data_IF_927719324442
#
_entry.id   IF_927719324442
#
_cell.length_a   1.000
_cell.length_b   1.000
_cell.length_c   1.000
_cell.angle_alpha   90.00
_cell.angle_beta   90.00
_cell.angle_gamma   90.00
#
_symmetry.space_group_name_H-M   'P 1'
#
loop_
_entity.id
_entity.type
_entity.pdbx_description
1 polymer ?
#
# COMPACT_ATOMS: atom_id res chain seq x y z
N UNK A 1 -9.82 11.37 11.89
CA UNK A 1 -8.71 10.57 12.44
C UNK A 1 -7.71 10.40 11.23
N UNK A 2 -8.15 9.36 10.54
CA UNK A 2 -7.30 8.92 9.47
C UNK A 2 -6.64 9.67 8.84
N UNK A 3 -7.30 10.38 8.21
CA UNK A 3 -6.32 11.65 7.45
C UNK A 3 -5.34 12.70 8.25
N UNK A 4 -5.55 12.76 9.77
CA UNK A 4 -4.67 13.40 10.30
C UNK A 4 -3.70 12.60 10.90
N UNK A 5 -4.15 11.48 11.07
CA UNK A 5 -3.11 10.57 11.52
C UNK A 5 -2.04 10.57 10.16
N UNK A 6 -2.63 9.98 8.96
CA UNK A 6 -1.45 10.23 8.18
C UNK A 6 -0.31 11.24 7.40
N UNK A 7 -1.41 12.13 7.55
CA UNK A 7 -0.72 13.40 7.53
C UNK A 7 0.56 13.71 8.43
N UNK A 8 0.01 13.68 9.33
CA UNK A 8 1.58 13.43 10.29
C UNK A 8 2.28 13.06 10.47
N UNK A 9 1.74 11.54 10.13
CA UNK A 9 2.99 10.32 9.39
C UNK A 9 3.67 10.19 8.24
N UNK A 10 3.33 11.98 7.38
CA UNK A 10 3.93 11.56 6.23
C UNK A 10 3.72 11.49 5.06
N UNK A 11 2.85 10.60 5.05
CA UNK A 11 1.89 10.18 3.97
C UNK A 11 1.56 10.99 2.81
N UNK A 12 1.49 11.30 2.15
CA UNK A 12 0.37 11.88 0.88
C UNK A 12 -0.81 11.33 0.88
N UNK A 13 -1.64 12.36 1.66
CA UNK A 13 -3.38 12.48 1.53
C UNK A 13 -3.85 13.21 0.53
N UNK A 14 -5.06 11.98 -0.32
CA UNK A 14 -5.38 12.43 -1.10
C UNK A 14 -7.13 12.37 -0.96
N UNK A 15 -7.97 13.31 -1.13
CA UNK A 15 -9.47 12.88 -0.99
C UNK A 15 -10.30 13.18 -1.78
N UNK A 16 -11.64 12.73 -2.26
CA UNK A 16 -12.32 12.99 -3.30
C UNK A 16 -13.88 12.83 -2.56
N UNK A 17 -14.84 13.36 -3.38
CA UNK A 17 -16.46 13.17 -2.53
C UNK A 17 -16.75 13.32 -1.30
N UNK A 18 -17.63 12.41 -0.69
CA UNK A 18 -18.30 12.67 0.54
C UNK A 18 -16.93 12.12 1.92
N UNK A 19 -16.04 11.58 1.43
CA UNK A 19 -14.74 11.88 2.11
C UNK A 19 -14.36 12.55 2.56
N UNK A 20 -13.56 13.65 1.06
CA UNK A 20 -13.30 14.91 1.18
C UNK A 20 -14.31 16.05 2.60
N UNK A 21 -15.37 15.71 1.87
CA UNK A 21 -16.37 16.60 2.87
C UNK A 21 -16.34 16.59 4.28
N UNK A 22 -16.08 15.58 4.62
CA UNK A 22 -16.59 14.53 6.34
C UNK A 22 -14.91 14.95 6.69
N UNK A 23 -13.90 14.76 5.91
CA UNK A 23 -12.73 15.56 6.31
C UNK A 23 -12.70 16.68 7.04
N UNK A 24 -13.30 17.73 6.11
CA UNK A 24 -13.51 19.54 6.67
C UNK A 24 -14.21 19.73 7.79
N UNK A 25 -14.63 18.68 8.09
CA UNK A 25 -16.06 18.67 9.55
C UNK A 25 -15.65 18.72 10.39
N UNK A 26 -14.45 18.24 10.92
CA UNK A 26 -13.83 17.76 12.21
C UNK A 26 -12.56 18.77 12.74
N UNK A 27 -12.73 19.63 13.71
CA UNK A 27 -11.38 20.20 14.01
C UNK A 27 -10.80 19.18 15.43
N UNK A 28 -9.12 19.59 15.09
CA UNK A 28 -7.86 18.94 15.77
C UNK A 28 -7.08 20.57 16.81
N UNK A 29 -6.05 20.24 16.26
CA UNK A 29 -5.42 21.13 17.14
C UNK A 29 -6.21 22.80 16.88
N UNK A 30 -6.01 23.85 17.44
CA UNK A 30 -6.24 24.80 17.88
C UNK A 30 -7.42 25.43 17.22
N UNK A 31 -8.50 24.49 17.32
CA UNK A 31 -9.78 24.61 16.61
C UNK A 31 -9.80 24.55 14.80
N UNK A 32 -8.64 23.86 14.30
CA UNK A 32 -8.13 24.10 13.05
C UNK A 32 -8.91 22.38 12.15
N UNK A 33 -9.15 22.96 11.12
CA UNK A 33 -9.40 21.31 10.07
C UNK A 33 -8.08 20.64 9.92
N UNK A 34 -7.90 19.80 9.08
CA UNK A 34 -7.39 18.93 8.44
C UNK A 34 -6.71 20.02 7.07
N UNK A 35 -7.36 20.46 6.62
CA UNK A 35 -7.05 21.45 5.63
C UNK A 35 -6.51 22.56 5.90
N UNK A 36 -6.63 22.77 7.09
CA UNK A 36 -5.84 24.40 7.41
C UNK A 36 -5.12 23.70 8.35
N UNK A 37 -4.34 22.58 9.01
CA UNK A 37 -3.33 22.12 9.10
C UNK A 37 -2.28 21.75 8.65
N UNK A 38 -2.75 20.79 7.24
CA UNK A 38 -1.48 20.23 6.43
C UNK A 38 -1.22 20.98 5.20
N UNK A 39 -0.19 21.13 4.12
CA UNK A 39 -0.27 21.56 3.25
C UNK A 39 -1.23 21.40 2.10
N UNK A 40 -1.46 21.86 0.99
CA UNK A 40 -2.51 21.61 0.23
C UNK A 40 -2.07 21.06 -1.07
N UNK A 41 -0.63 20.48 -1.07
CA UNK A 41 0.59 19.74 -1.43
C UNK A 41 0.28 17.86 -2.13
N UNK A 42 0.68 17.90 -2.95
CA UNK A 42 0.98 16.00 -3.02
C UNK A 42 2.60 16.07 -2.90
N UNK A 43 2.22 16.01 -1.67
CA UNK A 43 3.92 15.63 -1.27
C UNK A 43 3.80 15.30 0.45
N UNK A 44 4.60 15.13 0.98
CA UNK A 44 4.54 14.46 2.32
C UNK A 44 4.08 15.09 3.46
N UNK A 45 3.11 14.30 3.60
CA UNK A 45 2.01 14.91 4.88
C UNK A 45 1.18 16.13 4.56
N UNK A 46 1.05 16.00 3.33
CA UNK A 46 -0.17 17.42 2.35
C UNK A 46 -1.09 16.12 2.47
N UNK A 47 -2.45 17.19 2.59
CA UNK A 47 -3.92 16.61 2.29
C UNK A 47 -4.44 17.45 1.42
N UNK A 48 -4.65 17.03 0.30
CA UNK A 48 -5.55 17.16 -0.95
C UNK A 48 -6.65 16.91 -1.32
N UNK A 49 -7.67 17.97 -1.27
CA UNK A 49 -9.02 17.23 -2.30
C UNK A 49 -9.00 17.79 -3.49
N UNK A 50 -8.93 16.41 -4.33
CA UNK A 50 -8.58 15.95 -5.39
C UNK A 50 -9.97 16.69 -6.29
N UNK A 51 -11.29 16.45 -5.72
CA UNK A 51 -12.49 17.12 -6.28
C UNK A 51 -13.65 16.07 -6.18
N UNK A 52 -14.11 15.75 -6.51
CA UNK A 52 -16.18 15.15 -6.89
C UNK A 52 -15.20 13.50 -7.00
N UNK A 53 -16.12 12.65 -7.07
CA UNK A 53 -16.32 11.43 -7.48
C UNK A 53 -15.31 10.89 -8.66
N UNK A 54 -15.62 11.89 -9.42
CA UNK A 54 -14.92 11.61 -10.84
C UNK A 54 -13.57 11.85 -10.82
N UNK A 55 -13.13 12.57 -9.85
CA UNK A 55 -11.77 12.94 -9.91
C UNK A 55 -10.49 11.68 -9.24
N UNK A 56 -11.73 10.36 -8.82
CA UNK A 56 -10.51 9.57 -8.18
C UNK A 56 -9.89 8.88 -9.55
N UNK A 57 -10.31 9.47 -11.11
CA UNK A 57 -9.02 9.15 -11.73
C UNK A 57 -7.80 10.12 -12.00
N UNK A 58 -7.95 10.74 -11.14
CA UNK A 58 -6.35 11.98 -11.40
C UNK A 58 -5.81 11.04 -10.17
N UNK A 59 -6.59 10.32 -9.31
CA UNK A 59 -5.79 9.78 -7.99
C UNK A 59 -5.24 8.03 -8.37
N UNK A 60 -5.95 7.07 -9.73
CA UNK A 60 -5.09 6.42 -10.05
C UNK A 60 -4.17 6.89 -11.37
N UNK A 61 -4.25 7.65 -12.17
CA UNK A 61 -3.88 8.62 -12.89
C UNK A 61 -2.33 8.82 -12.17
N UNK A 62 -2.13 9.37 -10.65
CA UNK A 62 -1.00 9.91 -10.12
C UNK A 62 -0.24 8.25 -10.01
N UNK A 63 -0.77 7.41 -9.82
CA UNK A 63 -0.04 6.25 -9.56
C UNK A 63 0.67 5.62 -11.02
N UNK A 64 -0.46 5.82 -12.10
CA UNK A 64 0.47 5.81 -13.43
C UNK A 64 1.20 6.14 -14.30
N UNK A 65 1.10 7.62 -13.42
CA UNK A 65 2.22 8.71 -14.08
C UNK A 65 3.77 8.46 -13.20
N UNK A 66 3.31 7.94 -12.45
CA UNK A 66 5.01 7.21 -11.93
C UNK A 66 5.57 6.65 -12.32
N UNK A 67 4.56 5.68 -12.78
CA UNK A 67 5.23 4.36 -13.45
C UNK A 67 6.08 5.03 -14.99
N UNK A 68 4.65 5.78 -15.64
CA UNK A 68 5.24 6.56 -16.67
C UNK A 68 6.79 7.46 -16.74
N UNK A 69 6.58 8.27 -15.84
CA UNK A 69 7.77 9.98 -16.05
C UNK A 69 9.00 9.16 -14.84
N UNK A 70 8.61 8.45 -13.83
CA UNK A 70 9.75 8.01 -13.11
C UNK A 70 10.83 6.86 -13.59
N UNK A 71 9.84 5.74 -14.19
CA UNK A 71 10.34 4.72 -14.72
C UNK A 71 10.38 4.89 -16.32
N UNK A 72 9.75 5.71 -17.37
CA UNK A 72 9.93 5.88 -18.45
C UNK A 72 8.85 4.65 -19.35
N UNK A 73 8.25 3.93 -18.54
CA UNK A 73 7.21 3.36 -19.32
C UNK A 73 6.23 3.81 -20.80
N UNK A 74 6.21 3.23 -21.27
CA UNK A 74 5.15 3.97 -22.64
C UNK A 74 3.56 3.24 -22.18
N UNK A 75 2.91 4.48 -22.38
CA UNK A 75 1.11 4.24 -21.66
C UNK A 75 0.51 3.73 -22.53
N UNK A 76 0.71 4.01 -23.88
CA UNK A 76 -0.41 3.58 -25.00
C UNK A 76 -0.75 2.29 -24.98
N UNK A 77 -1.48 1.69 -24.69
CA UNK A 77 -2.38 0.42 -24.65
C UNK A 77 -1.75 -0.51 -23.59
N UNK A 78 -0.73 -0.30 -22.60
CA UNK A 78 0.20 -0.76 -21.70
C UNK A 78 -0.16 -0.88 -20.69
N UNK A 79 -1.88 -0.96 -19.79
CA UNK A 79 -2.31 -1.06 -18.75
C UNK A 79 -1.31 -2.33 -17.97
N UNK A 80 -1.05 -3.40 -18.22
CA UNK A 80 -0.85 -4.83 -17.48
C UNK A 80 1.04 -4.15 -16.69
N UNK A 81 1.44 -3.63 -17.77
CA UNK A 81 3.11 -3.15 -17.53
C UNK A 81 2.89 -2.49 -16.50
N UNK A 82 2.08 -0.90 -16.64
CA UNK A 82 1.74 0.14 -15.77
C UNK A 82 1.74 -0.58 -14.49
N UNK A 83 0.17 -2.08 -14.30
CA UNK A 83 -0.46 -2.09 -13.55
C UNK A 83 0.80 -2.92 -12.62
N UNK A 84 1.44 -3.66 -13.23
CA UNK A 84 2.25 -5.00 -12.58
C UNK A 84 3.79 -3.35 -11.95
N UNK A 85 4.06 -2.31 -12.43
CA UNK A 85 4.91 -1.33 -12.19
C UNK A 85 4.16 -1.00 -10.23
N UNK A 86 3.12 -0.97 -10.36
CA UNK A 86 2.17 0.34 -9.43
C UNK A 86 2.29 -1.06 -8.35
N UNK A 87 2.31 -2.26 -8.77
CA UNK A 87 1.33 -3.47 -7.65
C UNK A 87 3.01 -3.62 -6.55
N UNK A 88 4.58 -3.42 -7.41
CA UNK A 88 5.75 -4.23 -7.24
C UNK A 88 6.49 -2.83 -6.45
N UNK A 89 6.45 -1.77 -6.92
CA UNK A 89 6.92 -0.45 -6.50
C UNK A 89 6.23 0.59 -5.78
N UNK A 90 5.29 0.91 -6.41
CA UNK A 90 4.00 1.96 -5.79
C UNK A 90 3.48 1.64 -4.34
N UNK A 91 3.95 2.37 -3.52
CA UNK A 91 3.30 1.95 -2.17
C UNK A 91 2.14 2.67 -1.56
N UNK A 92 0.28 2.05 -2.25
CA UNK A 92 -0.52 2.92 -2.41
C UNK A 92 -1.52 2.04 -1.56
N UNK A 93 -2.26 2.92 -0.91
CA UNK A 93 -3.46 2.33 -0.20
C UNK A 93 -4.89 2.87 -0.38
N UNK A 94 -5.66 2.95 -0.82
CA UNK A 94 -7.22 3.45 -1.02
C UNK A 94 -8.13 2.79 0.04
N UNK A 95 -8.87 4.11 0.43
CA UNK A 95 -10.00 3.88 1.70
C UNK A 95 -10.94 4.31 1.41
N UNK A 96 -12.08 3.06 1.48
CA UNK A 96 -13.40 3.72 1.26
C UNK A 96 -14.69 2.87 2.71
N UNK A 97 -14.37 3.92 3.26
CA UNK A 97 -14.56 3.59 4.69
C UNK A 97 -16.22 3.37 5.06
N UNK A 98 -16.90 4.59 3.85
CA UNK A 98 -17.95 4.57 3.85
C UNK A 98 -19.34 4.10 2.67
N UNK A 99 -18.36 3.34 1.77
CA UNK A 99 -18.70 2.38 0.41
C UNK A 99 -20.30 2.04 0.97
N UNK A 100 -21.29 2.51 -0.39
CA UNK A 100 -22.88 2.31 -0.45
C UNK A 100 -22.53 2.34 -1.69
N UNK A 101 -22.64 2.56 -2.48
CA UNK A 101 -22.86 2.81 -4.35
C UNK A 101 -22.07 1.64 -4.72
N UNK A 102 -22.79 1.73 -5.76
CA UNK A 102 -22.36 0.41 -6.70
C UNK A 102 -20.67 1.37 -7.99
N UNK A 103 -21.32 2.65 -7.49
CA UNK A 103 -19.94 3.51 -8.06
C UNK A 103 -18.91 3.65 -6.99
N UNK A 104 -18.60 3.22 -5.70
CA UNK A 104 -17.73 3.01 -5.12
C UNK A 104 -17.09 1.45 -5.39
N UNK A 105 -18.19 0.72 -5.63
CA UNK A 105 -17.34 -0.79 -6.02
C UNK A 105 -16.65 -0.89 -7.14
N UNK A 106 -17.13 0.14 -8.29
CA UNK A 106 -16.54 -0.05 -9.98
C UNK A 106 -14.93 1.09 -9.26
N UNK A 107 -15.20 2.04 -8.77
CA UNK A 107 -14.09 2.84 -8.01
C UNK A 107 -13.06 1.91 -7.70
N UNK A 108 -13.36 1.41 -6.30
CA UNK A 108 -12.29 0.68 -6.07
C UNK A 108 -11.73 -0.99 -6.47
N UNK A 109 -12.60 -1.46 -7.78
CA UNK A 109 -12.10 -2.44 -8.06
C UNK A 109 -11.00 -2.09 -9.51
N UNK A 110 -11.18 -0.43 -10.06
CA UNK A 110 -10.53 0.00 -10.65
C UNK A 110 -9.04 0.41 -9.94
N UNK A 111 -8.72 0.53 -8.55
CA UNK A 111 -7.70 0.52 -7.66
C UNK A 111 -7.11 -0.79 -7.81
N UNK A 112 -7.95 -2.28 -7.17
CA UNK A 112 -7.25 -3.02 -7.36
C UNK A 112 -6.49 -3.71 -8.90
N UNK A 113 -7.67 -3.58 -10.13
CA UNK A 113 -6.97 -3.90 -11.11
C UNK A 113 -5.57 -2.82 -11.40
N UNK A 114 -5.38 -2.15 -10.82
CA UNK A 114 -3.55 -1.24 -11.39
C UNK A 114 -2.74 -1.58 -10.29
N UNK A 115 -3.07 -2.95 -9.35
CA UNK A 115 -2.50 -3.09 -8.24
C UNK A 115 -2.42 -1.96 -7.01
N UNK A 116 -3.30 -1.43 -6.86
CA UNK A 116 -3.40 -0.66 -5.59
C UNK A 116 -4.37 -1.22 -4.74
N UNK A 117 -4.20 -1.56 -3.33
CA UNK A 117 -5.35 -2.16 -2.54
C UNK A 117 -6.24 -1.39 -1.93
N UNK A 118 -7.33 -1.26 -1.54
CA UNK A 118 -8.39 -1.36 -0.87
C UNK A 118 -8.75 -1.47 0.35
N UNK A 119 -8.96 -0.72 1.19
CA UNK A 119 -9.41 -0.50 2.52
C UNK A 119 -10.90 -0.23 2.39
N UNK A 120 -11.90 -1.22 2.79
CA UNK A 120 -13.50 -1.07 2.52
C UNK A 120 -13.70 -1.00 4.43
N UNK A 121 -14.88 -0.76 4.32
CA UNK A 121 -15.45 -0.65 5.84
C UNK A 121 -16.81 -1.48 5.65
N UNK A 122 -17.03 -1.59 6.91
CA UNK A 122 -17.82 -3.25 7.52
C UNK A 122 -18.70 -2.97 6.30
N UNK A 123 -20.05 -2.40 6.32
CA UNK A 123 -20.92 -2.40 5.47
C UNK A 123 -20.76 -3.09 3.97
N UNK A 124 -19.29 -2.61 3.50
CA UNK A 124 -18.58 -2.98 1.84
C UNK A 124 -18.67 -4.51 1.88
N UNK A 125 -18.96 -5.41 3.24
CA UNK A 125 -18.84 -6.97 2.70
C UNK A 125 -20.50 -7.08 2.16
N UNK A 126 -21.23 -6.56 2.48
CA UNK A 126 -22.26 -6.56 0.94
C UNK A 126 -22.03 -6.53 -0.28
N UNK A 127 -20.60 -6.30 -0.69
CA UNK A 127 -20.51 -6.08 -2.25
C UNK A 127 -20.23 -7.81 -2.21
N UNK A 128 -19.99 -8.54 -1.65
CA UNK A 128 -19.67 -9.84 -1.66
C UNK A 128 -18.72 -10.56 -2.15
N UNK A 129 -17.48 -9.51 -3.06
CA UNK A 129 -16.33 -10.16 -3.47
C UNK A 129 -15.17 -9.58 -2.93
N UNK A 130 -14.20 -9.86 -1.95
CA UNK A 130 -12.84 -9.57 -1.41
C UNK A 130 -11.71 -10.14 -2.18
N UNK A 131 -10.60 -9.29 -2.34
CA UNK A 131 -9.48 -9.80 -2.74
C UNK A 131 -8.28 -10.30 -1.78
N UNK A 132 -8.65 -11.54 -0.77
CA UNK A 132 -7.24 -11.82 0.16
C UNK A 132 -6.43 -12.86 0.05
N UNK A 133 -5.68 -12.52 0.84
CA UNK A 133 -4.67 -14.12 0.89
C UNK A 133 -4.99 -14.34 2.37
N UNK A 134 -4.16 -15.71 1.86
CA UNK A 134 -3.73 -16.69 3.04
C UNK A 134 -2.50 -16.48 3.62
N UNK A 135 -1.82 -15.49 3.38
CA UNK A 135 -0.08 -15.06 3.26
C UNK A 135 0.23 -16.00 3.24
N UNK A 136 1.33 -17.16 3.97
CA UNK A 136 2.33 -17.97 3.93
C UNK A 136 1.70 -19.03 2.82
N UNK A 137 0.04 -19.38 2.73
CA UNK A 137 -0.20 -20.55 2.03
C UNK A 137 -0.35 -20.35 0.46
N UNK A 138 -0.06 -18.89 0.15
CA UNK A 138 -0.46 -18.25 -1.26
C UNK A 138 0.74 -18.24 -2.01
N UNK A 139 0.75 -18.30 -3.26
CA UNK A 139 1.65 -18.33 -4.40
C UNK A 139 2.49 -16.41 -4.62
N UNK A 140 3.51 -16.65 -3.77
CA UNK A 140 4.10 -15.02 -3.51
C UNK A 140 5.50 -14.99 -5.16
N UNK A 141 5.68 -16.09 -5.70
CA UNK A 141 6.54 -16.46 -7.30
C UNK A 141 6.08 -14.93 -7.61
N UNK A 142 7.67 -14.45 -7.88
CA UNK A 142 7.60 -12.82 -9.08
C UNK A 142 9.11 -13.98 -9.83
N UNK A 143 9.26 -13.04 -10.65
CA UNK A 143 10.49 -13.32 -11.72
C UNK A 143 10.81 -11.80 -11.43
N UNK A 144 12.03 -12.31 -11.27
CA UNK A 144 13.00 -11.07 -11.11
C UNK A 144 13.77 -11.02 -12.57
N UNK A 145 12.68 -9.30 -13.47
CA UNK A 145 12.90 -9.62 -14.97
C UNK A 145 14.74 -8.98 -15.63
N UNK A 146 15.81 -8.65 -14.76
CA UNK A 146 17.10 -8.51 -14.45
C UNK A 146 17.92 -10.08 -14.77
N UNK A 147 17.51 -10.86 -14.05
CA UNK A 147 17.60 -12.50 -13.72
C UNK A 147 17.52 -13.84 -14.78
N UNK A 148 15.81 -12.92 -15.44
CA UNK A 148 15.14 -13.97 -15.96
C UNK A 148 14.87 -15.26 -15.21
N UNK A 149 14.82 -15.32 -13.85
CA UNK A 149 14.71 -16.46 -13.29
C UNK A 149 13.09 -16.44 -11.67
N UNK A 150 12.48 -17.16 -11.45
CA UNK A 150 11.31 -17.34 -10.83
C UNK A 150 11.95 -17.30 -9.02
N UNK A 151 11.69 -16.27 -8.47
CA UNK A 151 11.99 -15.87 -7.12
C UNK A 151 10.66 -15.95 -6.15
N UNK A 152 10.98 -17.50 -5.53
CA UNK A 152 9.69 -17.09 -4.26
C UNK A 152 10.42 -16.45 -3.02
N UNK A 153 9.49 -15.33 -2.92
CA UNK A 153 9.60 -14.09 -2.02
C UNK A 153 9.43 -14.26 -0.71
N UNK A 154 8.12 -15.24 -0.40
CA UNK A 154 7.29 -15.34 0.59
C UNK A 154 7.15 -14.27 1.26
N UNK A 155 6.69 -12.89 0.39
CA UNK A 155 6.86 -11.81 0.96
C UNK A 155 5.13 -11.16 0.35
N UNK A 156 4.11 -11.20 1.23
CA UNK A 156 2.95 -10.67 1.27
C UNK A 156 2.23 -9.37 1.03
N UNK A 157 3.02 -8.54 -0.31
CA UNK A 157 3.47 -7.39 0.03
C UNK A 157 2.65 -6.72 -1.32
N UNK A 158 1.58 -6.30 -1.48
CA UNK A 158 0.48 -6.18 -0.60
C UNK A 158 -0.18 -7.54 -0.36
N UNK A 159 -0.87 -7.75 0.76
CA UNK A 159 -1.27 -8.94 1.27
C UNK A 159 -2.56 -8.99 0.83
N UNK A 160 -3.33 -8.00 1.01
CA UNK A 160 -4.71 -7.95 0.28
C UNK A 160 -4.72 -7.26 -0.34
N UNK A 161 -5.87 -7.24 -1.74
CA UNK A 161 -5.97 -6.24 -2.33
C UNK A 161 -7.06 -5.41 -2.65
N UNK A 162 -8.64 -6.18 -2.00
CA UNK A 162 -9.80 -5.42 -1.70
C UNK A 162 -10.01 -6.21 -0.14
N UNK A 163 -9.90 -5.62 1.39
CA UNK A 163 -9.66 -6.18 2.15
C UNK A 163 -11.03 -4.90 3.33
N UNK A 164 -11.93 -5.78 4.05
CA UNK A 164 -12.71 -5.10 5.03
C UNK A 164 -12.67 -4.71 6.06
N UNK A 165 -12.46 -3.96 6.84
CA UNK A 165 -11.88 -3.47 8.02
C UNK A 165 -13.19 -3.08 9.01
N UNK A 166 -13.52 -3.97 10.23
CA UNK A 166 -13.88 -3.92 11.43
C UNK A 166 -14.27 -2.65 11.68
N UNK A 167 -12.78 -1.95 12.33
CA UNK A 167 -13.13 -0.78 12.59
C UNK A 167 -11.85 -0.22 12.34
N UNK A 168 -12.25 1.13 13.05
CA UNK A 168 -11.21 2.16 12.18
C UNK A 168 -9.85 1.89 12.79
N UNK A 169 -9.49 1.14 14.01
CA UNK A 169 -8.47 0.76 14.74
C UNK A 169 -7.79 -0.03 13.57
N UNK A 170 -8.27 -1.10 13.62
CA UNK A 170 -7.86 -2.08 12.25
C UNK A 170 -7.02 -1.42 10.85
N UNK A 171 -8.30 -0.75 10.53
CA UNK A 171 -7.98 -0.04 9.57
C UNK A 171 -6.72 0.78 9.46
N UNK A 172 -6.36 1.56 10.47
CA UNK A 172 -4.90 2.17 10.81
C UNK A 172 -3.83 1.26 10.94
N UNK A 173 -3.86 0.29 11.13
CA UNK A 173 -3.19 -1.19 10.88
C UNK A 173 -2.59 -1.38 9.88
N UNK A 174 -3.82 -1.42 9.05
CA UNK A 174 -3.98 -2.34 7.38
C UNK A 174 -3.08 -1.22 6.58
N UNK A 175 -3.75 0.06 6.27
CA UNK A 175 -3.32 1.23 5.57
C UNK A 175 -1.74 0.58 5.59
N UNK A 176 -0.54 1.08 6.27
CA UNK A 176 0.66 1.10 6.26
C UNK A 176 0.91 -0.28 5.78
N UNK A 177 0.69 -1.28 6.12
CA UNK A 177 0.84 -2.72 5.75
C UNK A 177 0.71 -2.91 4.57
N UNK A 178 -0.72 -2.29 3.96
CA UNK A 178 -0.68 -2.39 2.81
C UNK A 178 -0.15 -1.05 1.41
N UNK A 179 0.78 -0.71 2.21
CA UNK A 179 1.84 0.35 1.53
C UNK A 179 2.95 -0.35 1.25
N UNK A 180 3.47 -1.33 2.33
CA UNK A 180 4.74 -2.02 1.50
C UNK A 180 4.73 -2.86 0.23
N UNK A 181 5.82 -2.70 -0.07
CA UNK A 181 6.10 -2.89 -1.54
C UNK A 181 7.14 -4.11 -1.58
N UNK A 182 7.75 -4.93 -2.26
CA UNK A 182 8.60 -6.09 -2.76
C UNK A 182 10.14 -4.78 -2.99
N UNK A 183 9.90 -3.89 -3.71
CA UNK A 183 10.72 -3.54 -4.52
C UNK A 183 10.79 -1.87 -3.40
N UNK A 184 10.74 -2.13 -2.12
CA UNK A 184 11.12 -1.05 -1.24
C UNK A 184 12.84 -0.79 -1.40
N UNK A 185 13.03 0.21 -0.90
CA UNK A 185 14.58 0.07 -0.74
C UNK A 185 14.53 -0.06 0.86
N UNK A 186 15.84 -0.58 1.60
CA UNK A 186 15.75 -0.62 2.78
C UNK A 186 15.38 0.34 3.80
N UNK A 187 16.16 2.48 3.53
CA UNK A 187 15.77 3.33 4.13
C UNK A 187 13.77 3.32 3.70
N UNK A 188 13.31 3.12 2.65
CA UNK A 188 11.94 3.13 2.29
C UNK A 188 11.16 1.95 2.85
N UNK A 189 11.52 0.52 3.40
CA UNK A 189 11.42 -0.07 3.96
C UNK A 189 10.95 -0.02 5.89
N UNK A 190 12.16 0.57 5.99
CA UNK A 190 12.49 0.87 7.67
C UNK A 190 11.30 2.09 8.04
N UNK A 191 11.24 2.48 7.17
CA UNK A 191 10.05 4.07 7.58
C UNK A 191 8.85 3.50 7.51
N UNK A 192 8.02 2.60 6.55
CA UNK A 192 7.18 1.57 6.09
C UNK A 192 6.73 0.73 7.47
N UNK A 193 8.14 0.11 8.08
CA UNK A 193 7.53 -0.83 8.57
C UNK A 193 7.57 0.04 10.20
N UNK A 194 8.27 1.05 10.43
CA UNK A 194 8.34 2.05 11.98
C UNK A 194 6.59 1.81 11.91
N UNK A 195 5.81 2.42 10.39
CA UNK A 195 4.62 3.06 10.67
C UNK A 195 3.56 1.66 10.68
N UNK A 196 3.98 0.49 10.52
CA UNK A 196 3.21 -0.93 10.81
C UNK A 196 3.49 -0.96 12.01
N UNK A 197 4.52 -1.17 12.37
CA UNK A 197 4.81 -1.23 13.93
C UNK A 197 4.14 -0.36 14.72
N UNK A 198 4.63 0.95 14.96
CA UNK A 198 4.29 1.96 15.67
C UNK A 198 2.53 2.10 15.65
N UNK A 199 2.09 1.89 14.27
CA UNK A 199 0.11 1.53 14.58
C UNK A 199 -0.16 0.43 15.13
N UNK A 200 0.19 -0.97 15.11
CA UNK A 200 0.10 -2.13 15.22
C UNK A 200 -0.01 -1.90 17.19
N UNK A 201 1.39 -1.12 17.67
CA UNK A 201 1.55 -0.89 19.29
C UNK A 201 0.52 -0.06 19.34
N UNK A 202 0.29 1.20 19.01
CA UNK A 202 -0.99 1.64 19.67
C UNK A 202 -2.47 1.22 19.54
N UNK A 203 -3.09 0.76 18.65
CA UNK A 203 -4.26 0.13 18.55
C UNK A 203 -4.45 -1.28 19.07
N UNK A 204 -3.53 -2.20 18.42
CA UNK A 204 -3.82 -3.54 18.83
C UNK A 204 -2.61 -4.37 19.61
N UNK A 205 -2.23 -3.70 20.40
CA UNK A 205 -1.86 -3.63 22.19
C UNK A 205 -0.05 -3.32 21.90
N UNK A 206 0.74 -3.97 22.87
CA UNK A 206 1.95 -3.50 23.03
C UNK A 206 3.22 -4.11 22.83
N UNK A 207 2.84 -5.27 22.05
CA UNK A 207 3.74 -6.31 21.10
C UNK A 207 4.35 -5.89 19.87
N UNK A 208 4.83 -6.53 19.18
CA UNK A 208 5.12 -7.03 17.46
C UNK A 208 4.05 -7.51 16.64
N UNK A 209 3.55 -6.28 15.59
CA UNK A 209 2.85 -7.79 14.58
C UNK A 209 3.45 -8.99 14.58
N UNK A 210 2.46 -10.38 14.11
CA UNK A 210 2.95 -11.55 14.30
C UNK A 210 3.24 -11.83 12.78
N UNK A 211 3.07 -11.50 12.27
CA UNK A 211 3.78 -11.19 11.06
C UNK A 211 4.55 -10.40 10.16
N UNK A 212 5.47 -9.96 11.57
CA UNK A 212 6.12 -9.34 10.61
C UNK A 212 7.61 -9.39 10.60
N UNK A 213 7.93 -10.87 10.40
CA UNK A 213 9.29 -11.21 9.59
C UNK A 213 8.79 -11.94 8.13
N UNK A 214 7.75 -11.92 7.86
CA UNK A 214 6.90 -11.47 6.30
C UNK A 214 7.59 -10.38 5.59
N UNK A 215 7.68 -9.32 6.37
CA UNK A 215 8.11 -7.84 5.45
C UNK A 215 9.45 -7.54 5.79
N UNK A 216 10.38 -8.22 6.69
CA UNK A 216 11.70 -8.01 7.00
C UNK A 216 12.46 -8.82 5.64
N UNK A 217 13.74 -8.16 5.48
CA UNK A 217 14.10 -9.06 4.12
C UNK A 217 15.67 -9.42 4.68
N UNK A 218 16.38 -8.22 5.37
CA UNK A 218 17.88 -7.49 5.65
C UNK A 218 17.21 -6.85 7.09
N UNK A 219 18.52 -6.96 7.81
CA UNK A 219 18.80 -5.93 9.46
C UNK A 219 18.30 -4.81 8.63
N UNK A 220 18.86 -4.58 7.56
CA UNK A 220 19.04 -2.94 6.95
C UNK A 220 17.36 -2.46 7.07
N UNK A 221 16.45 -3.20 6.87
CA UNK A 221 14.89 -3.21 6.69
C UNK A 221 14.25 -2.35 8.01
N UNK A 222 14.93 -3.02 9.14
CA UNK A 222 14.75 -2.85 10.58
C UNK A 222 14.28 -1.43 10.88
N UNK A 223 13.66 -0.87 11.73
CA UNK A 223 13.65 0.61 12.12
C UNK A 223 14.47 0.67 13.07
N UNK A 224 14.91 1.68 12.89
CA UNK A 224 15.91 1.84 14.01
C UNK A 224 15.20 1.98 15.64
N UNK A 225 14.46 2.91 15.63
CA UNK A 225 13.65 3.06 17.07
C UNK A 225 13.67 1.68 17.57
N UNK A 226 12.91 0.46 16.77
CA UNK A 226 12.48 -1.13 16.98
C UNK A 226 13.89 -2.07 17.26
N UNK A 227 14.62 -1.41 16.32
CA UNK A 227 15.59 -2.28 16.06
C UNK A 227 16.10 -3.46 17.29
N UNK A 228 16.19 -3.22 18.72
CA UNK A 228 16.48 -4.37 19.42
C UNK A 228 15.84 -5.17 19.74
N UNK A 229 14.15 -4.69 19.85
CA UNK A 229 13.13 -5.42 19.88
C UNK A 229 13.04 -6.72 18.97
N UNK A 230 13.18 -6.06 17.60
CA UNK A 230 12.85 -6.69 16.63
C UNK A 230 13.55 -7.63 16.12
N UNK A 231 14.87 -7.50 16.53
CA UNK A 231 16.09 -8.11 16.25
C UNK A 231 15.83 -9.88 17.67
N UNK A 232 15.32 -9.22 18.57
CA UNK A 232 15.16 -10.51 19.39
C UNK A 232 13.76 -11.48 19.05
N UNK A 233 13.68 -10.97 18.58
CA UNK A 233 12.07 -11.58 17.90
C UNK A 233 12.58 -12.51 16.53
N UNK A 234 12.98 -11.60 15.96
CA UNK A 234 13.63 -12.41 14.71
C UNK A 234 14.29 -13.83 14.81
N UNK A 235 15.43 -13.55 15.49
CA UNK A 235 16.13 -14.85 16.44
C UNK A 235 15.77 -15.70 17.27
N UNK A 236 14.07 -15.61 17.79
CA UNK A 236 13.87 -16.18 18.41
C UNK A 236 12.91 -17.37 17.61
N UNK A 237 12.53 -16.97 16.74
CA UNK A 237 11.69 -17.80 15.53
C UNK A 237 12.74 -18.19 14.41
N UNK A 238 13.90 -18.16 14.61
CA UNK A 238 15.13 -18.44 13.53
C UNK A 238 15.46 -18.32 12.63
N UNK A 239 14.76 -16.76 12.70
CA UNK A 239 14.26 -16.16 10.89
C UNK A 239 15.59 -16.29 10.45
N UNK A 240 15.60 -16.02 9.02
CA UNK A 240 17.06 -15.96 7.70
C UNK A 240 16.68 -14.66 6.86
N UNK A 241 18.02 -14.29 6.56
CA UNK A 241 17.75 -12.99 5.75
C UNK A 241 17.53 -13.19 4.49
N UNK A 242 16.57 -12.79 3.93
CA UNK A 242 16.62 -12.88 2.42
C UNK A 242 16.90 -11.61 1.82
N UNK A 243 17.64 -12.06 0.45
CA UNK A 243 18.17 -11.31 -0.53
C UNK A 243 16.54 -9.95 -1.23
N UNK A 244 16.69 -9.16 -1.05
CA UNK A 244 15.56 -8.35 -2.10
C UNK A 244 15.43 -8.84 -3.46
N UNK A 245 14.64 -8.91 -4.42
CA UNK A 245 14.13 -8.99 -5.58
C UNK A 245 15.22 -7.62 -6.17
N UNK A 246 15.92 -7.71 -7.51
CA UNK A 246 15.98 -6.34 -7.97
C UNK A 246 14.98 -5.46 -9.09
N UNK A 247 14.17 -6.82 -9.91
CA UNK A 247 13.57 -5.99 -11.00
C UNK A 247 12.55 -7.25 -10.30
N UNK A 248 11.59 -7.18 -9.38
CA UNK A 248 10.26 -8.17 -9.54
C UNK A 248 9.01 -7.23 -10.22
N UNK A 249 8.80 -8.41 -11.21
CA UNK A 249 7.11 -8.69 -11.94
C UNK A 249 6.52 -9.78 -12.01
N UNK A 250 5.61 -9.87 -11.74
CA UNK A 250 4.47 -10.84 -11.95
C UNK A 250 4.53 -11.11 -13.79
N UNK A 251 5.33 -10.77 -14.55
CA UNK A 251 4.98 -10.72 -15.86
C UNK A 251 6.16 -11.98 -16.48
N UNK A 252 5.59 -12.89 -17.05
CA UNK A 252 6.51 -14.16 -17.05
C UNK A 252 6.23 -15.57 -16.39
N UNK A 253 5.68 -14.98 -15.20
CA UNK A 253 4.72 -15.88 -14.21
C UNK A 253 3.69 -17.02 -14.65
N UNK A 254 2.89 -15.92 -15.66
CA UNK A 254 1.04 -16.24 -16.13
C UNK A 254 1.38 -16.14 -17.72
N UNK A 255 0.52 -17.21 -18.20
CA UNK A 255 0.08 -16.40 -19.64
C UNK A 255 -0.09 -15.22 -20.18
N UNK A 256 0.60 -14.39 -20.88
CA UNK A 256 0.57 -13.36 -21.44
C UNK A 256 0.47 -12.75 -22.59
N UNK A 257 0.27 -11.50 -23.21
CA UNK A 257 0.60 -11.27 -24.44
C UNK A 257 1.98 -10.20 -24.23
N UNK A 258 2.23 -9.85 -23.06
CA UNK A 258 3.32 -8.79 -22.69
C UNK A 258 4.50 -9.69 -23.22
N UNK A 259 5.65 -9.45 -23.62
CA UNK A 259 7.12 -9.73 -23.30
C UNK A 259 7.62 -9.64 -21.88
N UNK A 260 8.28 -9.68 -21.46
CA UNK A 260 9.39 -10.26 -20.34
C UNK A 260 10.11 -8.73 -20.42
N UNK A 261 10.48 -7.95 -21.82
CA UNK A 261 11.54 -6.72 -21.98
C UNK A 261 10.67 -5.79 -21.64
N UNK A 262 9.84 -6.17 -21.66
CA UNK A 262 8.61 -4.49 -21.94
C UNK A 262 8.59 -3.75 -20.14
N UNK A 263 9.14 -4.87 -19.18
CA UNK A 263 9.23 -4.57 -17.67
C UNK A 263 10.57 -4.21 -17.68
N UNK A 264 11.81 -4.09 -18.30
CA UNK A 264 13.49 -4.08 -18.41
C UNK A 264 13.57 -2.64 -19.38
N UNK A 265 13.87 -1.93 -18.41
CA UNK A 265 14.55 -0.36 -18.79
C UNK A 265 15.76 0.01 -18.00
#
# INVERSE_FOLDING_TARGET
DMVYEFARRKYIVVLTGCAAMVAGMKKFQDGKTVYELFPPDFDAGGVVNVGSCVSNAHITGAAIKIANIFAALPLRANYEVMADYVLNRVGACGVAWGAMSQKAASIGTGCNRLGVPVVLGPHSSKYRRLYLSRKEEDDWRVMDARKREIVDTGEPSPEHIAYVAETKEKAMVMIPKLCIRKNDTPQGRSIKLNHYISLYKKYMGGGLPEDLHLFVRRDADIPLVYKKEVRIHLKEIGWQPKEPVGLPTFIGTYPTKVPLEAVIH
#
